data_IF_960665261576
#
_entry.id   IF_960665261576
#
_cell.length_a   1.000
_cell.length_b   1.000
_cell.length_c   1.000
_cell.angle_alpha   90.00
_cell.angle_beta   90.00
_cell.angle_gamma   90.00
#
_symmetry.space_group_name_H-M   'P 1'
#
loop_
_entity.id
_entity.type
_entity.pdbx_description
1 polymer ?
#
# COMPACT_ATOMS: atom_id res chain seq x y z
N UNK A 1 -29.84 11.43 5.51
CA UNK A 1 -29.66 10.20 4.56
C UNK A 1 -28.98 8.91 4.97
N UNK A 2 -29.47 8.83 6.48
CA UNK A 2 -28.63 7.53 7.40
C UNK A 2 -28.08 6.60 7.17
N UNK A 3 -27.36 6.65 5.88
CA UNK A 3 -26.34 5.16 5.72
C UNK A 3 -25.80 4.77 6.78
N UNK A 4 -25.67 3.55 7.22
CA UNK A 4 -24.79 3.20 8.53
C UNK A 4 -23.92 3.08 7.97
N UNK A 5 -22.65 4.14 8.24
CA UNK A 5 -21.15 3.95 7.73
C UNK A 5 -20.71 2.43 8.03
N UNK A 6 -20.43 1.85 6.98
CA UNK A 6 -20.09 0.20 6.84
C UNK A 6 -18.93 -0.04 7.05
N UNK A 7 -18.11 0.82 7.94
CA UNK A 7 -16.61 0.77 8.91
C UNK A 7 -17.10 -0.46 10.03
N UNK A 8 -18.47 -0.16 10.80
CA UNK A 8 -18.81 -0.79 11.82
C UNK A 8 -19.94 -1.89 12.27
N UNK A 9 -20.04 -2.47 10.60
CA UNK A 9 -21.48 -2.86 10.59
C UNK A 9 -20.77 -4.70 10.87
N UNK A 10 -21.34 -5.23 11.68
CA UNK A 10 -21.20 -6.75 11.23
C UNK A 10 -21.13 -7.44 9.86
N UNK A 11 -19.57 -8.36 9.88
CA UNK A 11 -19.12 -8.89 8.09
C UNK A 11 -20.57 -9.45 7.74
N UNK A 12 -21.34 -9.94 8.51
CA UNK A 12 -22.85 -10.33 7.56
C UNK A 12 -23.52 -9.15 6.96
N UNK A 13 -23.51 -8.29 7.19
CA UNK A 13 -24.48 -7.12 6.40
C UNK A 13 -23.78 -6.54 5.20
N UNK A 14 -22.25 -6.35 5.68
CA UNK A 14 -21.47 -5.54 4.87
C UNK A 14 -20.95 -6.45 3.37
N UNK A 15 -21.57 -7.63 2.71
CA UNK A 15 -21.36 -8.75 2.06
C UNK A 15 -21.24 -7.81 0.80
N UNK A 16 -22.01 -6.62 0.29
CA UNK A 16 -22.00 -5.92 -0.64
C UNK A 16 -20.68 -4.97 -0.48
N UNK A 17 -20.44 -4.70 0.10
CA UNK A 17 -18.47 -4.13 0.36
C UNK A 17 -17.75 -5.14 0.62
N UNK A 18 -17.56 -6.19 0.65
CA UNK A 18 -16.41 -7.77 0.36
C UNK A 18 -16.41 -8.14 -0.91
N UNK A 19 -18.11 -8.00 -1.49
CA UNK A 19 -18.23 -8.88 -2.86
C UNK A 19 -17.24 -8.43 -4.00
N UNK A 20 -17.04 -7.11 -4.05
CA UNK A 20 -16.02 -6.73 -5.02
C UNK A 20 -14.63 -7.31 -4.77
N UNK A 21 -13.84 -7.48 -3.77
CA UNK A 21 -12.52 -7.31 -2.78
C UNK A 21 -12.38 -9.36 -3.74
N UNK A 22 -13.49 -10.08 -3.00
CA UNK A 22 -13.40 -11.57 -3.04
C UNK A 22 -13.72 -11.97 -4.50
N UNK A 23 -14.59 -11.03 -5.61
CA UNK A 23 -14.74 -11.56 -6.66
C UNK A 23 -13.46 -11.36 -7.52
N UNK A 24 -12.67 -9.53 -7.19
CA UNK A 24 -11.48 -9.93 -7.81
C UNK A 24 -10.12 -10.28 -7.39
N UNK A 25 -10.43 -11.38 -6.29
CA UNK A 25 -9.36 -12.22 -5.63
C UNK A 25 -9.40 -13.72 -6.81
N UNK A 26 -10.45 -13.67 -6.96
CA UNK A 26 -10.82 -15.34 -7.46
C UNK A 26 -10.88 -15.08 -8.75
N UNK A 27 -11.00 -13.89 -9.75
CA UNK A 27 -10.41 -13.34 -10.98
C UNK A 27 -9.39 -14.02 -11.16
N UNK A 28 -8.35 -12.92 -10.06
CA UNK A 28 -6.99 -12.84 -10.15
C UNK A 28 -6.49 -14.11 -9.71
N UNK A 29 -7.24 -14.70 -8.92
CA UNK A 29 -6.59 -16.47 -8.78
C UNK A 29 -6.68 -17.30 -9.94
N UNK A 30 -7.93 -17.23 -10.49
CA UNK A 30 -8.04 -17.92 -12.09
C UNK A 30 -7.04 -17.08 -13.54
N UNK A 31 -6.73 -15.98 -13.17
CA UNK A 31 -6.14 -15.57 -14.35
C UNK A 31 -4.31 -16.30 -14.08
N UNK A 32 -4.19 -16.08 -12.59
CA UNK A 32 -2.88 -16.73 -12.17
C UNK A 32 -2.10 -18.00 -12.61
N UNK A 33 -3.44 -18.97 -12.24
CA UNK A 33 -3.27 -20.23 -12.84
C UNK A 33 -2.86 -20.47 -14.39
N UNK A 34 -3.17 -19.87 -15.16
CA UNK A 34 -2.92 -20.47 -16.39
C UNK A 34 -1.44 -20.30 -16.98
N UNK A 35 -0.89 -21.64 -17.55
CA UNK A 35 0.21 -22.27 -17.37
C UNK A 35 0.80 -21.25 -18.75
N UNK A 36 2.31 -20.77 -18.46
CA UNK A 36 2.75 -19.32 -19.65
C UNK A 36 2.77 -18.08 -19.32
N UNK A 37 2.04 -17.19 -18.46
CA UNK A 37 1.76 -15.99 -17.94
C UNK A 37 3.06 -15.66 -17.28
N UNK A 38 3.57 -14.80 -17.62
CA UNK A 38 4.71 -14.19 -17.08
C UNK A 38 4.59 -13.41 -16.06
N UNK A 39 4.57 -14.55 -15.19
CA UNK A 39 4.41 -14.08 -13.35
C UNK A 39 5.07 -12.80 -12.85
N UNK A 40 6.36 -13.12 -13.22
CA UNK A 40 7.22 -12.15 -13.25
C UNK A 40 7.13 -10.36 -13.66
N UNK A 41 6.74 -10.57 -14.59
CA UNK A 41 5.93 -8.94 -15.66
C UNK A 41 5.05 -8.70 -14.83
N UNK A 42 4.08 -9.41 -14.29
CA UNK A 42 2.48 -9.24 -13.74
C UNK A 42 3.56 -8.01 -11.97
N UNK A 43 4.14 -9.22 -11.44
CA UNK A 43 4.57 -8.79 -10.03
C UNK A 43 5.31 -7.46 -10.17
N UNK A 44 6.01 -7.56 -10.84
CA UNK A 44 7.13 -5.68 -11.23
C UNK A 44 6.07 -4.82 -11.71
N UNK A 45 4.96 -4.71 -12.51
CA UNK A 45 3.83 -3.89 -12.52
C UNK A 45 3.31 -3.77 -11.10
N UNK A 46 2.56 -4.78 -10.73
CA UNK A 46 1.86 -4.51 -9.51
C UNK A 46 2.83 -3.78 -8.41
N UNK A 47 3.79 -3.89 -8.20
CA UNK A 47 5.04 -3.91 -7.55
C UNK A 47 5.33 -2.03 -7.64
N UNK A 48 5.75 -1.96 -8.90
CA UNK A 48 5.88 -0.79 -9.15
C UNK A 48 4.59 0.21 -8.89
N UNK A 49 3.27 -0.31 -9.11
CA UNK A 49 2.75 0.46 -8.78
C UNK A 49 2.68 0.89 -7.12
N UNK A 50 2.54 -0.62 -6.36
CA UNK A 50 2.67 -0.50 -5.23
C UNK A 50 3.30 0.47 -4.25
N UNK A 51 4.64 0.14 -4.46
CA UNK A 51 5.68 1.61 -4.53
C UNK A 51 5.71 2.67 -4.77
N UNK A 52 5.23 3.16 -5.47
CA UNK A 52 4.82 4.69 -5.53
C UNK A 52 3.87 4.91 -4.92
N UNK A 53 2.68 4.30 -5.01
CA UNK A 53 1.40 4.52 -3.82
C UNK A 53 2.10 4.68 -2.51
N UNK A 54 2.83 3.63 -2.08
CA UNK A 54 2.75 3.58 -0.28
C UNK A 54 3.72 4.94 0.16
N UNK A 55 4.52 5.44 -0.26
CA UNK A 55 4.97 6.62 0.04
C UNK A 55 3.95 7.75 -0.11
N UNK A 56 3.22 8.24 -0.49
CA UNK A 56 2.31 8.86 -1.03
C UNK A 56 0.97 8.71 0.10
N UNK A 57 0.75 7.62 0.32
CA UNK A 57 -0.21 7.21 1.39
C UNK A 57 0.15 7.12 2.74
N UNK A 58 1.63 7.08 2.90
CA UNK A 58 2.40 7.40 4.25
C UNK A 58 2.29 8.93 4.48
N UNK A 59 2.76 9.51 3.21
CA UNK A 59 2.87 11.21 3.63
C UNK A 59 1.39 11.50 4.04
N UNK A 60 0.25 11.10 3.33
CA UNK A 60 -0.97 11.61 3.68
C UNK A 60 -1.37 10.89 5.54
N UNK A 61 -1.19 10.02 5.47
CA UNK A 61 -1.17 9.33 6.92
C UNK A 61 -0.05 10.40 7.88
N UNK A 62 0.85 10.67 7.60
CA UNK A 62 1.78 11.93 8.42
C UNK A 62 0.97 12.69 8.98
N UNK A 63 0.44 13.15 7.90
CA UNK A 63 -0.47 14.32 7.51
C UNK A 63 -1.45 14.69 8.42
N UNK A 64 -2.52 13.60 8.57
CA UNK A 64 -3.31 13.28 9.50
C UNK A 64 -2.83 13.08 11.31
N UNK A 65 -1.95 12.23 11.07
CA UNK A 65 -1.29 12.33 11.93
C UNK A 65 -0.73 13.32 12.64
N UNK A 66 -0.15 14.45 12.29
CA UNK A 66 0.56 15.30 12.43
C UNK A 66 -0.52 16.90 12.87
N UNK A 67 -1.87 16.13 12.22
CA UNK A 67 -3.07 17.42 12.52
C UNK A 67 -4.07 17.14 13.17
N UNK A 68 -4.17 18.67 14.53
CA UNK A 68 -4.34 18.60 15.57
C UNK A 68 -5.48 19.05 15.62
N UNK A 69 -6.59 18.95 14.60
CA UNK A 69 -7.74 19.05 14.35
C UNK A 69 -8.86 17.64 14.20
N UNK A 70 -7.75 16.73 13.54
CA UNK A 70 -8.13 15.16 13.47
C UNK A 70 -7.81 14.11 14.36
N UNK A 71 -6.64 14.44 15.13
CA UNK A 71 -6.44 13.37 16.26
C UNK A 71 -6.33 14.34 17.78
N UNK A 72 -6.49 15.66 18.02
CA UNK A 72 -7.21 15.93 19.00
C UNK A 72 -5.57 16.16 19.87
N UNK A 73 -5.87 15.13 21.00
CA UNK A 73 -4.52 15.45 21.86
C UNK A 73 -3.45 14.20 21.90
N UNK A 74 -3.82 13.56 20.60
CA UNK A 74 -2.73 12.23 20.35
C UNK A 74 -1.76 12.47 19.44
N UNK A 75 -1.93 13.76 18.60
CA UNK A 75 -1.35 14.27 17.51
C UNK A 75 0.46 14.06 18.03
N UNK A 76 1.09 13.95 17.07
CA UNK A 76 2.34 13.12 17.13
C UNK A 76 3.29 14.26 17.50
N UNK A 77 4.36 13.97 18.02
CA UNK A 77 4.67 15.15 19.03
C UNK A 77 6.06 15.29 18.04
N UNK A 78 7.37 16.26 18.07
CA UNK A 78 7.95 15.92 17.22
C UNK A 78 9.17 15.01 17.34
N UNK A 79 9.54 14.03 18.04
CA UNK A 79 10.19 13.28 18.09
C UNK A 79 9.70 12.17 17.32
N UNK A 80 8.18 12.08 17.30
CA UNK A 80 7.82 11.03 16.96
C UNK A 80 6.94 11.14 15.03
N UNK A 81 7.56 12.25 14.72
CA UNK A 81 7.18 13.29 13.53
C UNK A 81 8.68 12.69 13.26
N UNK A 82 9.98 12.48 13.17
CA UNK A 82 11.08 12.68 13.43
C UNK A 82 11.29 10.90 12.95
N UNK A 83 10.72 10.20 13.62
CA UNK A 83 10.96 8.60 13.25
C UNK A 83 9.94 8.53 12.51
N UNK A 84 8.86 9.22 12.31
CA UNK A 84 8.32 8.53 10.62
C UNK A 84 8.60 9.23 9.61
N UNK A 85 9.27 10.49 9.67
CA UNK A 85 10.32 11.08 8.15
C UNK A 85 10.92 9.95 7.65
N UNK A 86 11.92 9.25 9.33
CA UNK A 86 12.95 8.30 9.04
C UNK A 86 12.62 6.89 8.61
N UNK A 87 11.38 6.53 8.69
CA UNK A 87 10.96 5.70 8.26
C UNK A 87 10.51 5.52 6.73
N UNK A 88 9.96 6.75 6.70
CA UNK A 88 9.61 6.97 5.40
C UNK A 88 10.91 7.21 4.41
N UNK A 89 12.08 8.22 4.96
CA UNK A 89 13.17 8.33 3.93
C UNK A 89 13.97 7.06 3.82
N UNK A 90 13.68 5.73 4.86
CA UNK A 90 14.54 4.75 4.66
C UNK A 90 13.46 3.79 3.31
N UNK A 91 12.25 4.13 3.43
CA UNK A 91 11.16 3.29 3.04
C UNK A 91 11.66 3.84 1.41
N UNK A 92 11.98 4.88 1.09
CA UNK A 92 12.11 5.39 -0.06
C UNK A 92 13.34 5.13 -1.17
N UNK A 93 14.37 4.42 0.28
CA UNK A 93 15.92 4.92 -0.27
C UNK A 93 15.79 2.81 -0.34
N UNK A 94 15.15 2.53 0.19
CA UNK A 94 14.78 1.03 0.01
C UNK A 94 14.52 0.76 -1.73
N UNK A 95 13.44 1.30 -2.09
CA UNK A 95 12.54 1.34 -3.25
C UNK A 95 13.33 1.45 -4.15
N UNK A 96 14.07 2.97 -4.14
CA UNK A 96 15.16 2.88 -4.97
C UNK A 96 15.88 1.97 -5.21
N UNK A 97 16.48 1.48 -4.39
CA UNK A 97 17.57 0.55 -4.41
C UNK A 97 17.32 -0.77 -5.37
N UNK A 98 16.15 -1.24 -4.78
CA UNK A 98 14.62 -2.68 -5.32
C UNK A 98 15.07 -1.89 -7.25
N UNK A 99 14.47 -0.68 -7.21
CA UNK A 99 14.38 -0.03 -8.88
C UNK A 99 15.57 -0.07 -9.26
N UNK A 100 16.96 0.42 -8.79
CA UNK A 100 18.24 0.33 -9.45
C UNK A 100 18.65 -1.17 -9.50
N UNK A 101 18.19 -2.22 -8.72
CA UNK A 101 18.64 -3.79 -8.68
C UNK A 101 17.97 -4.09 -9.99
N UNK A 102 16.55 -3.73 -10.19
CA UNK A 102 15.60 -4.26 -11.05
C UNK A 102 16.06 -3.85 -12.25
N UNK A 103 16.01 -2.34 -12.77
CA UNK A 103 16.56 -1.73 -14.08
C UNK A 103 18.01 -2.18 -14.84
N UNK A 104 19.28 -2.21 -13.48
CA UNK A 104 20.58 -2.98 -13.85
C UNK A 104 21.07 -4.10 -13.47
N UNK A 105 20.66 -5.11 -13.40
CA UNK A 105 20.57 -6.13 -13.25
C UNK A 105 22.53 -6.58 -13.44
N UNK A 106 22.91 -6.12 -14.34
CA UNK A 106 24.70 -6.52 -14.50
C UNK A 106 25.55 -5.69 -13.62
N UNK A 107 25.14 -4.89 -12.84
CA UNK A 107 25.63 -4.59 -11.67
C UNK A 107 25.70 -5.30 -10.61
N UNK A 108 25.25 -6.67 -10.27
CA UNK A 108 25.47 -7.24 -9.24
C UNK A 108 24.97 -8.96 -9.95
N UNK A 109 24.85 -8.71 -11.19
CA UNK A 109 24.89 -10.27 -11.90
C UNK A 109 25.76 -10.25 -12.90
N UNK A 110 26.67 -11.74 -12.11
CA UNK A 110 27.75 -12.39 -13.24
C UNK A 110 26.87 -13.21 -14.39
#
# INVERSE_FOLDING_TARGET
>A
LDLPRSLNAKPAQAWRFYAPAVMGTVLAAGVVLFPNLPLGFLNLSVQVIATVFMPAAMLFLLMLLNDKELMGDYVNGPLRNGVSIAIMVALILCNVLYGLVTVFPTLFGA
#
